data_IF_622942896155
#
_entry.id   IF_622942896155
#
_cell.length_a   1.000
_cell.length_b   1.000
_cell.length_c   1.000
_cell.angle_alpha   90.00
_cell.angle_beta   90.00
_cell.angle_gamma   90.00
#
_symmetry.space_group_name_H-M   'P 1'
#
loop_
_entity.id
_entity.type
_entity.pdbx_description
1 polymer ?
#
# COMPACT_ATOMS: atom_id res chain seq x y z
N UNK A 1 16.46 -73.31 30.95
CA UNK A 1 16.51 -72.60 29.55
C UNK A 1 16.48 -71.06 29.52
N UNK A 2 17.17 -70.30 28.70
CA UNK A 2 16.76 -68.78 28.99
C UNK A 2 15.79 -68.58 28.37
N UNK A 3 15.06 -67.21 28.95
CA UNK A 3 14.42 -65.95 28.60
C UNK A 3 14.69 -65.27 28.88
N UNK A 4 15.68 -64.57 29.10
CA UNK A 4 16.32 -63.83 28.27
C UNK A 4 15.30 -61.94 28.91
N UNK A 5 15.37 -61.11 29.75
CA UNK A 5 15.23 -60.06 30.45
C UNK A 5 15.83 -59.19 29.30
N UNK A 6 14.93 -58.27 28.58
CA UNK A 6 15.35 -56.85 27.62
C UNK A 6 15.42 -55.57 28.43
N UNK A 7 16.37 -55.83 29.07
CA UNK A 7 16.66 -54.02 29.87
C UNK A 7 16.90 -52.92 28.84
N UNK A 8 15.82 -52.78 28.21
CA UNK A 8 16.23 -51.18 27.33
C UNK A 8 17.11 -50.07 28.32
N UNK A 9 18.18 -49.57 28.00
CA UNK A 9 18.65 -48.70 29.00
C UNK A 9 17.72 -47.61 27.91
N UNK A 10 17.33 -46.61 28.92
CA UNK A 10 17.11 -45.23 28.24
C UNK A 10 18.26 -44.20 28.63
N UNK A 11 19.23 -43.87 27.70
CA UNK A 11 19.94 -43.09 27.75
C UNK A 11 19.26 -41.40 26.98
N UNK A 12 18.81 -41.05 28.52
CA UNK A 12 18.19 -39.69 27.92
C UNK A 12 19.29 -38.97 27.76
N UNK A 13 19.46 -38.59 26.60
CA UNK A 13 20.39 -37.33 26.22
C UNK A 13 19.64 -36.34 26.58
N UNK A 14 20.28 -35.16 27.28
CA UNK A 14 19.56 -34.03 27.48
C UNK A 14 19.73 -32.83 26.15
N UNK A 15 18.44 -32.38 25.79
CA UNK A 15 18.90 -30.98 24.77
C UNK A 15 17.84 -30.13 25.26
N UNK A 16 18.22 -29.27 26.09
CA UNK A 16 17.25 -28.31 26.91
C UNK A 16 17.61 -27.09 25.56
N UNK A 17 15.86 -27.23 25.07
CA UNK A 17 15.66 -26.06 24.02
C UNK A 17 15.51 -24.85 25.25
N UNK A 18 16.46 -24.29 25.21
CA UNK A 18 17.30 -23.07 24.95
C UNK A 18 16.30 -22.24 24.16
N UNK A 19 15.30 -21.59 23.79
CA UNK A 19 14.82 -20.58 23.07
C UNK A 19 15.35 -19.45 23.01
N UNK A 20 15.87 -19.12 22.27
CA UNK A 20 17.05 -17.73 21.97
C UNK A 20 15.60 -17.21 21.51
N UNK A 21 15.51 -16.13 22.32
CA UNK A 21 14.76 -14.81 21.55
C UNK A 21 15.94 -14.02 20.98
N UNK A 22 15.48 -14.48 19.59
CA UNK A 22 16.38 -13.09 18.65
C UNK A 22 16.09 -11.85 18.89
N UNK A 23 16.71 -11.45 20.03
CA UNK A 23 16.66 -9.49 19.55
C UNK A 23 17.56 -9.12 18.57
N UNK A 24 17.10 -9.07 17.90
CA UNK A 24 17.61 -7.95 16.67
C UNK A 24 17.97 -6.29 17.14
N UNK A 25 18.87 -6.66 18.19
CA UNK A 25 19.44 -5.31 18.74
C UNK A 25 20.71 -4.96 17.65
N UNK A 26 20.61 -4.54 16.63
CA UNK A 26 22.02 -4.24 16.02
C UNK A 26 21.95 -2.33 16.20
N UNK A 27 23.14 -2.12 17.36
CA UNK A 27 23.44 -0.82 17.49
C UNK A 27 24.72 -0.59 16.74
N UNK A 28 24.48 -1.13 15.23
CA UNK A 28 25.50 -0.44 14.30
C UNK A 28 24.13 -0.07 13.15
N UNK A 29 24.32 1.55 13.02
CA UNK A 29 23.53 2.59 11.91
C UNK A 29 24.38 2.11 10.90
N UNK A 30 24.00 1.81 9.42
CA UNK A 30 24.17 1.70 8.03
C UNK A 30 24.99 2.55 7.36
N UNK A 31 25.63 3.42 7.77
CA UNK A 31 26.10 4.56 6.58
C UNK A 31 26.15 3.67 5.16
N UNK A 32 24.78 4.66 5.05
CA UNK A 32 24.33 5.09 3.76
C UNK A 32 24.10 6.54 3.30
N UNK A 33 24.81 7.24 3.51
CA UNK A 33 24.68 9.02 3.88
C UNK A 33 24.37 9.21 1.89
N UNK A 34 23.79 9.49 1.77
CA UNK A 34 23.48 9.74 0.08
C UNK A 34 23.46 11.64 -0.09
N UNK A 35 23.75 11.96 1.13
CA UNK A 35 23.79 13.61 0.76
C UNK A 35 25.63 13.80 0.42
N UNK A 36 26.04 13.00 -0.51
CA UNK A 36 27.13 13.66 -1.04
C UNK A 36 26.87 14.95 -2.00
N UNK A 37 26.16 16.12 -1.93
CA UNK A 37 26.37 17.16 -3.01
C UNK A 37 27.38 17.16 -3.35
N UNK A 38 27.41 16.00 -4.81
CA UNK A 38 28.14 16.65 -5.64
C UNK A 38 27.41 17.88 -6.65
N UNK A 39 28.48 18.90 -6.57
CA UNK A 39 28.05 20.30 -7.56
C UNK A 39 28.22 19.73 -8.99
N UNK A 40 27.21 19.25 -9.62
CA UNK A 40 27.69 18.38 -10.69
C UNK A 40 26.59 19.40 -11.71
N UNK A 41 27.29 20.71 -12.15
CA UNK A 41 25.86 21.39 -13.23
C UNK A 41 25.80 20.33 -14.43
N UNK A 42 24.29 20.00 -14.51
CA UNK A 42 23.87 19.00 -15.26
C UNK A 42 24.08 17.90 -15.64
N UNK A 43 23.76 17.00 -15.58
CA UNK A 43 24.70 15.55 -15.94
C UNK A 43 23.53 14.64 -15.54
N UNK A 44 22.35 14.37 -16.18
CA UNK A 44 21.57 12.95 -15.89
C UNK A 44 20.28 12.97 -17.00
N UNK A 45 20.34 12.75 -18.01
CA UNK A 45 19.60 12.47 -19.42
C UNK A 45 17.97 12.51 -19.09
N UNK A 46 17.62 13.49 -19.12
CA UNK A 46 15.78 13.61 -20.01
C UNK A 46 16.90 13.73 -21.46
N UNK A 47 16.20 12.42 -22.22
CA UNK A 47 16.23 12.68 -23.16
C UNK A 47 14.86 12.62 -24.14
N UNK A 48 14.84 13.79 -24.56
CA UNK A 48 13.59 14.41 -25.58
C UNK A 48 14.92 14.75 -26.76
N UNK A 49 14.69 14.48 -28.22
CA UNK A 49 15.49 15.54 -28.80
C UNK A 49 14.20 16.65 -29.16
N UNK A 50 14.96 17.98 -29.18
CA UNK A 50 14.60 18.98 -29.69
C UNK A 50 15.53 19.88 -29.83
N UNK A 51 16.16 19.65 -31.04
CA UNK A 51 17.19 20.35 -32.03
C UNK A 51 16.18 21.58 -32.35
N UNK A 52 16.25 22.84 -31.59
CA UNK A 52 15.13 24.09 -32.22
C UNK A 52 15.27 24.85 -30.84
N UNK A 53 15.74 24.94 -29.79
CA UNK A 53 15.17 25.43 -28.48
C UNK A 53 15.99 27.00 -28.26
N UNK A 54 16.53 27.23 -28.81
CA UNK A 54 17.95 28.61 -28.86
C UNK A 54 16.45 29.31 -28.70
N UNK A 55 15.56 29.86 -29.52
CA UNK A 55 14.62 30.65 -29.61
C UNK A 55 13.60 30.56 -28.47
N UNK A 56 13.14 29.90 -28.47
CA UNK A 56 11.95 29.72 -27.74
C UNK A 56 12.75 29.66 -25.95
N UNK A 57 13.68 29.59 -25.57
CA UNK A 57 14.29 29.60 -24.28
C UNK A 57 14.16 30.69 -24.12
N UNK A 58 14.91 31.72 -25.11
CA UNK A 58 14.99 32.86 -25.05
C UNK A 58 14.07 33.87 -24.87
N UNK A 59 12.55 33.83 -25.48
CA UNK A 59 11.35 33.66 -25.89
C UNK A 59 10.61 33.65 -24.41
N UNK A 60 11.22 32.24 -23.90
CA UNK A 60 10.73 32.18 -22.48
C UNK A 60 10.95 32.77 -21.36
N UNK A 61 12.53 33.36 -21.13
CA UNK A 61 13.57 33.86 -20.25
C UNK A 61 12.58 35.72 -20.72
N UNK A 62 12.71 36.09 -21.99
CA UNK A 62 11.75 37.08 -21.94
C UNK A 62 10.18 37.97 -21.20
N UNK A 63 9.46 36.58 -21.44
CA UNK A 63 8.37 36.57 -20.99
C UNK A 63 8.48 36.47 -20.06
N UNK A 64 8.94 35.48 -19.28
CA UNK A 64 9.34 35.71 -17.72
C UNK A 64 10.00 37.41 -16.80
N UNK A 65 10.28 37.60 -17.78
CA UNK A 65 11.04 39.09 -17.09
C UNK A 65 10.41 40.41 -17.42
N UNK A 66 9.42 39.90 -18.50
CA UNK A 66 8.46 40.70 -18.41
C UNK A 66 7.32 40.38 -17.44
N UNK A 67 6.77 39.58 -17.10
CA UNK A 67 6.01 38.87 -16.29
C UNK A 67 6.27 39.47 -14.91
N UNK A 68 7.83 39.29 -14.59
CA UNK A 68 8.12 39.98 -13.36
C UNK A 68 8.29 41.39 -12.64
N UNK A 69 8.85 42.35 -14.14
CA UNK A 69 8.70 43.97 -14.05
C UNK A 69 7.07 44.11 -13.78
N UNK A 70 5.96 43.34 -14.70
CA UNK A 70 4.88 43.67 -14.61
C UNK A 70 4.31 43.43 -12.97
N UNK A 71 4.39 42.07 -12.03
CA UNK A 71 4.17 42.27 -10.90
C UNK A 71 5.11 42.93 -10.40
N UNK A 72 6.01 43.84 -10.63
CA UNK A 72 6.88 44.38 -9.49
C UNK A 72 6.51 45.89 -9.46
N UNK A 73 5.70 46.53 -10.48
CA UNK A 73 4.68 47.45 -10.85
C UNK A 73 3.44 47.84 -10.25
N UNK A 74 2.66 46.67 -10.63
CA UNK A 74 1.68 46.59 -9.71
C UNK A 74 1.72 46.24 -8.33
N UNK A 75 2.74 46.03 -7.60
CA UNK A 75 3.35 45.60 -6.36
C UNK A 75 3.45 47.26 -5.83
N UNK A 76 4.38 48.05 -6.62
CA UNK A 76 4.34 49.61 -6.51
C UNK A 76 3.15 50.32 -6.61
N UNK A 77 2.04 50.46 -7.54
CA UNK A 77 1.04 50.89 -7.65
C UNK A 77 0.12 50.92 -6.37
N UNK A 78 0.15 49.87 -5.91
CA UNK A 78 -0.23 49.20 -4.86
C UNK A 78 0.25 49.86 -3.47
N UNK A 79 1.43 50.79 -3.68
CA UNK A 79 2.30 51.55 -2.30
C UNK A 79 2.49 49.91 -1.19
N UNK A 80 3.11 48.79 -2.09
CA UNK A 80 3.80 47.72 -1.50
C UNK A 80 5.37 47.91 -1.36
N UNK A 81 5.76 48.87 -0.72
CA UNK A 81 7.05 48.98 -0.77
C UNK A 81 7.98 47.70 0.63
N UNK A 82 8.14 46.54 -0.07
CA UNK A 82 9.01 45.78 0.87
C UNK A 82 8.66 44.65 1.55
N UNK A 83 7.44 44.29 1.02
CA UNK A 83 6.64 42.85 1.62
C UNK A 83 8.25 41.63 0.88
N UNK A 84 8.59 41.40 -0.36
CA UNK A 84 8.78 40.41 -1.00
C UNK A 84 10.30 39.63 0.00
N UNK A 85 11.05 40.37 0.29
CA UNK A 85 13.00 39.94 0.67
C UNK A 85 12.64 39.11 1.91
N UNK A 86 11.11 39.68 3.44
CA UNK A 86 11.19 39.17 4.50
C UNK A 86 10.42 37.97 4.16
N UNK A 87 9.14 37.72 2.81
CA UNK A 87 8.63 36.46 3.28
C UNK A 87 9.21 35.86 2.70
N UNK A 88 10.18 36.29 1.42
CA UNK A 88 10.82 34.87 0.64
C UNK A 88 12.06 34.39 1.62
N UNK A 89 12.33 34.77 2.18
CA UNK A 89 13.47 34.22 3.06
C UNK A 89 12.85 33.24 3.87
N UNK A 90 11.58 33.63 4.90
CA UNK A 90 10.70 32.64 5.62
C UNK A 90 9.94 31.35 4.54
N UNK A 91 9.35 31.94 3.17
CA UNK A 91 9.27 30.73 2.41
C UNK A 91 10.12 29.64 2.32
N UNK A 92 11.41 30.05 1.91
CA UNK A 92 12.82 29.40 1.44
C UNK A 92 13.12 28.53 2.37
N UNK A 93 13.07 28.53 3.93
CA UNK A 93 13.72 28.55 5.40
C UNK A 93 12.40 26.79 5.26
N UNK A 94 11.02 27.09 4.61
CA UNK A 94 9.96 26.76 5.14
C UNK A 94 9.71 25.22 4.36
N UNK A 95 9.87 25.28 2.44
CA UNK A 95 10.01 24.52 1.78
C UNK A 95 11.04 23.69 1.38
N UNK A 96 11.61 22.70 2.56
CA UNK A 96 12.53 21.89 1.82
C UNK A 96 11.48 20.18 1.47
N UNK A 97 11.38 20.30 0.54
CA UNK A 97 10.96 18.94 -0.19
C UNK A 97 10.87 17.93 0.68
N UNK A 98 10.67 17.39 1.69
CA UNK A 98 10.75 16.71 2.62
C UNK A 98 10.48 15.08 2.51
N UNK A 99 11.09 14.23 2.59
CA UNK A 99 11.02 12.67 1.91
C UNK A 99 10.42 12.53 2.96
N UNK A 100 9.22 12.86 3.43
CA UNK A 100 8.39 12.10 4.40
C UNK A 100 7.08 12.17 4.00
N UNK A 101 6.08 11.35 4.75
CA UNK A 101 4.73 11.31 4.35
C UNK A 101 4.08 10.48 5.98
N UNK A 102 3.30 11.40 6.63
CA UNK A 102 2.58 11.17 7.83
C UNK A 102 3.68 11.17 8.60
N UNK A 103 4.48 12.13 8.58
CA UNK A 103 6.05 12.03 9.55
C UNK A 103 7.13 10.85 9.17
N UNK A 104 6.81 9.94 8.93
CA UNK A 104 7.73 8.54 7.94
C UNK A 104 8.77 9.01 7.22
N UNK A 105 9.81 8.82 6.99
CA UNK A 105 10.87 9.32 6.24
C UNK A 105 10.27 8.08 5.23
N UNK A 106 11.05 8.71 4.26
CA UNK A 106 10.85 7.84 2.89
C UNK A 106 11.73 7.75 1.70
N UNK A 107 11.74 6.59 0.89
CA UNK A 107 12.82 6.67 -0.03
C UNK A 107 12.31 5.42 -1.15
N UNK A 108 12.54 6.77 -2.55
CA UNK A 108 11.88 6.56 -3.64
C UNK A 108 12.79 5.22 -4.54
N UNK A 109 11.73 4.00 -4.48
CA UNK A 109 11.95 3.09 -5.95
C UNK A 109 11.64 2.98 -6.74
N UNK A 110 11.98 2.37 -7.78
CA UNK A 110 11.83 2.66 -9.14
C UNK A 110 11.78 0.83 -9.58
N UNK A 111 10.53 0.66 -10.27
CA UNK A 111 10.47 -0.90 -10.62
C UNK A 111 9.88 -0.77 -12.00
N UNK A 112 11.34 -1.55 -13.14
CA UNK A 112 10.71 -1.19 -14.67
C UNK A 112 10.64 -2.89 -15.31
N UNK A 113 9.60 -3.53 -15.71
CA UNK A 113 9.45 -4.76 -16.26
C UNK A 113 8.98 -4.40 -17.54
N UNK A 114 8.37 -5.75 -18.28
CA UNK A 114 8.40 -5.92 -19.41
C UNK A 114 9.28 -5.09 -20.41
N UNK A 115 8.58 -5.54 -21.65
CA UNK A 115 9.24 -4.83 -22.62
C UNK A 115 8.32 -4.27 -24.25
N UNK A 116 8.89 -3.69 -25.15
CA UNK A 116 7.87 -2.78 -26.43
C UNK A 116 7.12 -1.81 -25.49
N UNK A 117 5.55 -2.20 -26.61
CA UNK A 117 4.80 -1.78 -25.82
C UNK A 117 4.18 -1.83 -24.55
N UNK A 118 4.52 -2.88 -23.83
CA UNK A 118 4.20 -3.17 -22.59
C UNK A 118 5.29 -3.06 -21.51
N UNK A 119 5.81 -2.61 -21.78
CA UNK A 119 7.25 -1.62 -20.79
C UNK A 119 6.60 -1.25 -19.59
N UNK A 120 6.53 -1.01 -18.66
CA UNK A 120 5.73 -0.70 -17.43
C UNK A 120 6.55 -0.26 -16.31
N UNK A 121 6.72 1.05 -15.71
CA UNK A 121 7.93 1.28 -14.95
C UNK A 121 6.64 1.80 -13.88
N UNK A 122 7.42 1.60 -12.76
CA UNK A 122 6.42 2.05 -11.27
C UNK A 122 7.32 2.68 -10.73
N UNK A 123 7.03 4.06 -10.19
CA UNK A 123 7.79 4.59 -9.41
C UNK A 123 7.42 4.75 -7.55
N UNK A 124 7.69 4.32 -6.69
CA UNK A 124 7.12 4.29 -5.40
C UNK A 124 8.09 4.68 -4.12
N UNK A 125 7.59 5.12 -3.50
CA UNK A 125 7.89 5.63 -1.96
C UNK A 125 7.90 4.27 -1.54
N UNK A 126 9.05 3.99 -0.53
CA UNK A 126 8.91 3.24 0.33
C UNK A 126 9.50 3.85 2.16
N UNK A 127 8.69 2.66 2.82
CA UNK A 127 9.69 3.44 4.25
C UNK A 127 11.19 2.95 4.48
N UNK A 128 12.42 4.57 4.96
CA UNK A 128 13.39 4.00 5.00
C UNK A 128 13.89 3.08 6.27
N UNK A 129 13.32 3.21 7.27
CA UNK A 129 13.80 2.22 8.44
C UNK A 129 12.74 1.19 9.01
N UNK A 130 12.84 0.48 9.17
CA UNK A 130 12.15 -0.74 9.71
C UNK A 130 12.04 -1.20 10.76
N UNK A 131 12.09 0.03 11.70
CA UNK A 131 11.70 0.38 12.92
C UNK A 131 10.21 0.87 13.38
N UNK A 132 9.74 1.50 11.89
CA UNK A 132 8.73 2.49 11.38
C UNK A 132 7.66 1.71 10.97
N UNK A 133 8.15 0.70 10.79
CA UNK A 133 7.62 -0.08 10.16
C UNK A 133 6.16 -0.71 10.99
N UNK A 134 5.00 -0.35 10.60
CA UNK A 134 3.51 -0.46 11.21
C UNK A 134 2.63 -0.93 10.85
N UNK A 135 2.68 -2.36 10.07
CA UNK A 135 1.63 -2.51 9.65
C UNK A 135 0.33 -3.81 10.31
N UNK A 136 -1.20 -2.39 9.60
CA UNK A 136 -2.42 -2.35 10.28
C UNK A 136 -2.69 -4.00 10.10
N UNK A 137 -2.93 -4.82 11.22
CA UNK A 137 -3.37 -6.03 10.96
C UNK A 137 -5.35 -6.11 10.34
N UNK A 138 -5.14 -5.14 10.57
CA UNK A 138 -6.76 -5.30 9.54
C UNK A 138 -6.88 -5.07 8.16
N UNK A 139 -6.09 -4.83 7.62
CA UNK A 139 -5.24 -4.52 6.24
C UNK A 139 -5.48 -6.01 5.33
N UNK A 140 -6.35 -6.19 4.32
CA UNK A 140 -5.87 -7.29 3.54
C UNK A 140 -5.14 -7.47 2.41
N UNK A 141 -4.90 -5.97 1.43
CA UNK A 141 -3.92 -6.05 1.09
C UNK A 141 -2.60 -4.96 1.34
N UNK A 142 -1.83 -5.54 1.53
CA UNK A 142 -0.63 -4.83 1.81
C UNK A 142 0.53 -5.02 0.95
N UNK A 143 0.98 -3.42 0.26
CA UNK A 143 1.69 -3.60 -0.53
C UNK A 143 3.15 -3.11 0.01
N UNK A 144 3.90 -3.92 -0.86
CA UNK A 144 5.34 -3.59 -0.43
C UNK A 144 6.56 -4.28 -1.22
N UNK A 145 7.40 -3.63 -1.48
CA UNK A 145 8.38 -3.51 -2.93
C UNK A 145 9.56 -4.67 -2.32
N UNK A 146 9.64 -5.81 -3.32
CA UNK A 146 10.36 -6.51 -3.06
C UNK A 146 11.65 -6.55 -3.86
N UNK A 147 12.92 -6.39 -3.12
CA UNK A 147 14.32 -6.39 -3.60
C UNK A 147 14.80 -7.24 -4.41
N UNK A 148 14.41 -8.31 -4.15
CA UNK A 148 14.79 -9.66 -5.46
C UNK A 148 14.16 -9.12 -6.90
N UNK A 149 13.03 -9.24 -7.01
CA UNK A 149 12.06 -9.16 -8.16
C UNK A 149 12.29 -7.88 -8.46
N UNK A 150 12.91 -6.90 -7.58
CA UNK A 150 12.54 -5.42 -8.45
C UNK A 150 11.30 -5.05 -8.68
N UNK A 151 10.53 -5.57 -7.93
CA UNK A 151 9.38 -4.84 -7.90
C UNK A 151 7.87 -4.71 -6.54
N UNK A 152 6.88 -4.26 -7.21
CA UNK A 152 5.69 -3.73 -5.70
C UNK A 152 5.01 -4.89 -6.11
N UNK A 153 4.48 -5.81 -4.76
CA UNK A 153 3.71 -6.74 -5.21
C UNK A 153 2.25 -6.80 -3.28
N UNK A 154 1.93 -7.18 -3.18
CA UNK A 154 0.72 -7.46 -2.30
C UNK A 154 0.76 -8.81 -2.24
N UNK A 155 1.54 -9.49 -2.03
CA UNK A 155 1.54 -10.95 -1.15
C UNK A 155 2.05 -10.65 0.14
N UNK A 156 1.39 -12.35 0.91
CA UNK A 156 1.54 -12.13 2.67
C UNK A 156 3.14 -11.73 2.74
N UNK A 157 3.03 -11.05 3.91
CA UNK A 157 4.51 -10.87 4.50
C UNK A 157 5.40 -11.85 5.21
N UNK A 158 5.12 -12.79 5.61
CA UNK A 158 5.29 -14.41 5.98
C UNK A 158 6.71 -14.80 5.29
N UNK A 159 6.04 -15.04 3.66
CA UNK A 159 7.09 -15.02 2.89
C UNK A 159 8.01 -14.37 2.37
N UNK A 160 8.30 -13.49 2.58
CA UNK A 160 9.09 -11.93 2.37
C UNK A 160 10.03 -11.95 2.68
N UNK A 161 11.13 -11.99 1.89
CA UNK A 161 12.74 -11.94 2.33
C UNK A 161 13.01 -10.34 2.16
N UNK A 162 13.03 -9.52 3.30
CA UNK A 162 13.07 -8.31 3.56
C UNK A 162 12.54 -7.37 2.70
N UNK A 163 10.75 -7.53 2.65
CA UNK A 163 10.07 -6.66 2.45
C UNK A 163 10.70 -5.13 2.79
N UNK A 164 10.09 -4.36 1.77
CA UNK A 164 9.84 -2.65 1.82
C UNK A 164 8.67 -2.28 1.93
N UNK A 165 8.18 -1.91 3.03
CA UNK A 165 6.85 -1.78 2.66
C UNK A 165 6.58 0.14 2.13
N UNK A 166 5.57 -0.05 1.46
CA UNK A 166 5.13 0.94 0.82
C UNK A 166 4.81 2.32 1.31
N UNK A 167 5.26 3.02 1.45
CA UNK A 167 4.85 4.60 2.11
C UNK A 167 5.37 5.74 1.51
N UNK A 168 4.12 6.29 1.06
CA UNK A 168 4.29 7.91 0.60
C UNK A 168 3.88 7.76 -1.53
N UNK A 169 4.31 8.77 -2.08
CA UNK A 169 3.52 8.41 -3.58
C UNK A 169 4.20 7.53 -4.15
N UNK A 170 2.52 7.00 -5.04
CA UNK A 170 2.98 5.92 -6.04
C UNK A 170 2.64 6.63 -7.44
N UNK A 171 3.28 6.17 -8.42
CA UNK A 171 2.89 6.41 -10.04
C UNK A 171 3.27 5.17 -10.42
N UNK A 172 2.27 4.47 -11.92
CA UNK A 172 2.51 3.40 -12.36
C UNK A 172 2.10 4.12 -13.65
N UNK A 173 3.31 3.98 -14.72
CA UNK A 173 3.53 4.11 -16.35
C UNK A 173 3.45 3.23 -17.10
N UNK A 174 2.88 3.13 -18.16
CA UNK A 174 2.68 1.90 -19.13
C UNK A 174 2.86 2.69 -20.33
N UNK A 175 3.81 1.65 -21.22
CA UNK A 175 4.49 2.93 -22.43
C UNK A 175 4.50 4.35 -22.36
N UNK A 176 5.50 4.54 -21.20
CA UNK A 176 5.71 6.28 -20.98
C UNK A 176 4.11 7.16 -20.45
N UNK A 177 2.83 6.24 -20.21
CA UNK A 177 1.73 7.03 -20.20
C UNK A 177 1.38 6.81 -18.72
N UNK A 178 1.24 7.73 -17.85
CA UNK A 178 0.71 7.61 -16.79
C UNK A 178 -0.90 6.45 -16.83
N UNK A 179 -0.85 5.89 -15.88
CA UNK A 179 -1.88 5.08 -15.91
C UNK A 179 -2.71 4.71 -14.82
N UNK A 180 -1.80 5.16 -13.65
CA UNK A 180 -2.02 4.85 -12.21
C UNK A 180 -1.55 5.77 -11.34
N UNK A 181 -1.89 6.41 -10.17
CA UNK A 181 -1.00 7.20 -9.03
C UNK A 181 -1.97 7.22 -7.94
N UNK A 182 -1.65 7.74 -7.32
CA UNK A 182 -1.77 8.04 -5.38
C UNK A 182 -0.54 7.60 -4.59
N UNK A 183 -1.12 7.19 -3.41
CA UNK A 183 -0.33 7.11 -2.08
C UNK A 183 -0.55 5.66 -1.01
N UNK A 184 0.54 5.27 -0.53
CA UNK A 184 0.30 4.46 0.66
C UNK A 184 0.70 5.47 1.79
N UNK A 185 -0.19 4.41 2.84
CA UNK A 185 0.48 4.32 3.69
C UNK A 185 0.78 3.32 4.46
N UNK A 186 2.00 2.41 4.82
CA UNK A 186 2.21 1.58 5.54
C UNK A 186 1.56 0.43 5.25
N UNK A 187 1.78 0.16 3.61
CA UNK A 187 1.12 -0.92 2.71
C UNK A 187 -0.05 -0.57 2.23
N UNK A 188 -1.08 0.06 2.84
CA UNK A 188 -2.35 0.22 2.63
C UNK A 188 -2.82 1.55 1.86
N UNK A 189 -3.61 1.46 0.84
CA UNK A 189 -3.75 2.67 -0.22
C UNK A 189 -4.29 3.95 0.52
N UNK A 190 -3.75 4.99 0.27
CA UNK A 190 -4.03 6.47 1.25
C UNK A 190 -4.23 7.50 0.43
N UNK A 191 -5.09 8.31 0.71
CA UNK A 191 -5.55 9.56 -0.22
C UNK A 191 -5.88 8.97 -1.54
N UNK A 192 -5.92 10.21 -2.54
CA UNK A 192 -6.73 10.21 -3.77
C UNK A 192 -5.67 9.12 -4.30
N UNK A 193 -6.97 8.32 -5.28
CA UNK A 193 -5.76 7.41 -6.12
C UNK A 193 -6.80 7.72 -7.40
N UNK A 194 -6.10 7.34 -8.58
CA UNK A 194 -6.44 7.93 -9.82
C UNK A 194 -5.71 6.62 -11.17
N UNK A 195 -6.59 6.46 -11.61
CA UNK A 195 -6.53 5.28 -13.00
C UNK A 195 -7.17 6.92 -13.88
N UNK A 196 -6.23 6.08 -15.10
CA UNK A 196 -5.86 6.86 -16.29
C UNK A 196 -5.97 6.16 -17.68
N UNK A 197 -7.01 6.42 -18.55
CA UNK A 197 -6.82 5.46 -19.93
C UNK A 197 -5.19 5.93 -20.53
N UNK A 198 -5.41 5.37 -21.81
CA UNK A 198 -4.26 5.46 -22.85
C UNK A 198 -4.00 7.09 -23.32
N UNK A 199 -5.15 8.14 -23.62
CA UNK A 199 -5.13 9.25 -23.79
C UNK A 199 -5.47 10.26 -22.69
N UNK A 200 -4.89 9.78 -21.60
CA UNK A 200 -4.95 10.66 -19.99
C UNK A 200 -6.53 11.08 -19.57
N UNK A 201 -7.06 10.20 -20.39
CA UNK A 201 -8.54 10.23 -19.52
C UNK A 201 -8.65 9.73 -18.52
N UNK A 202 -9.57 10.46 -17.25
CA UNK A 202 -9.82 9.58 -16.16
C UNK A 202 -10.82 8.53 -15.80
N UNK A 203 -10.54 7.94 -15.68
CA UNK A 203 -11.27 6.72 -15.86
C UNK A 203 -12.00 5.91 -14.51
N UNK A 204 -11.16 6.47 -13.58
CA UNK A 204 -11.68 5.98 -11.90
C UNK A 204 -11.05 6.79 -10.77
N UNK A 205 -11.24 7.35 -9.89
CA UNK A 205 -11.39 8.55 -8.76
C UNK A 205 -11.52 8.08 -7.26
N UNK A 206 -10.73 7.53 -6.64
CA UNK A 206 -11.33 6.60 -4.94
C UNK A 206 -10.48 7.44 -4.29
N UNK A 207 -10.81 7.57 -3.01
CA UNK A 207 -10.10 8.38 -2.07
C UNK A 207 -10.19 7.40 -1.15
N UNK A 208 -9.03 7.09 -0.56
CA UNK A 208 -9.20 5.99 0.36
C UNK A 208 -7.91 6.66 1.97
N UNK A 209 -8.13 5.82 3.09
CA UNK A 209 -8.19 6.21 4.07
C UNK A 209 -7.00 4.76 5.34
N UNK A 210 -5.93 5.05 4.92
CA UNK A 210 -5.21 3.96 5.64
C UNK A 210 -5.85 2.47 5.38
N UNK A 211 -5.87 2.38 3.88
CA UNK A 211 -6.00 1.31 3.06
C UNK A 211 -7.63 0.74 3.06
N UNK A 212 -8.74 1.70 3.52
CA UNK A 212 -10.00 1.65 3.31
C UNK A 212 -10.41 2.72 2.58
N UNK A 213 -11.56 2.68 1.06
CA UNK A 213 -12.20 3.62 1.32
C UNK A 213 -12.61 4.72 1.93
N UNK A 214 -12.34 6.13 1.44
CA UNK A 214 -12.69 7.26 3.01
C UNK A 214 -13.62 7.07 3.61
N UNK A 215 -14.82 6.84 2.20
CA UNK A 215 -16.02 6.83 2.98
C UNK A 215 -16.96 5.91 3.56
N UNK A 216 -16.27 4.79 3.72
CA UNK A 216 -16.03 3.39 4.43
C UNK A 216 -17.06 3.46 6.21
N UNK A 217 -18.12 2.94 6.58
CA UNK A 217 -18.23 3.24 7.65
C UNK A 217 -17.52 2.09 8.84
N UNK A 218 -16.39 2.66 9.39
CA UNK A 218 -16.33 1.60 10.39
C UNK A 218 -16.56 1.25 11.95
N UNK A 219 -16.85 0.49 12.25
CA UNK A 219 -17.57 -0.19 13.29
C UNK A 219 -16.67 -0.66 14.05
N UNK A 220 -16.34 0.03 15.79
CA UNK A 220 -15.60 -0.35 16.67
C UNK A 220 -16.25 -1.36 17.76
N UNK A 221 -15.67 -1.91 18.38
CA UNK A 221 -15.35 -2.58 19.33
C UNK A 221 -15.52 -1.84 21.00
N UNK A 222 -14.54 -1.45 20.54
CA UNK A 222 -13.87 -0.33 21.78
C UNK A 222 -14.66 1.25 21.65
N UNK A 223 -14.50 1.99 22.64
CA UNK A 223 -15.17 3.50 22.72
C UNK A 223 -13.67 4.32 22.42
N UNK A 224 -12.52 3.77 22.38
CA UNK A 224 -11.48 4.24 21.77
C UNK A 224 -10.81 4.47 20.76
N UNK A 225 -12.13 3.70 20.01
CA UNK A 225 -11.57 3.30 18.59
C UNK A 225 -10.35 2.68 18.11
N UNK A 226 -9.91 1.77 19.29
CA UNK A 226 -8.71 0.87 18.85
C UNK A 226 -8.89 -0.51 18.11
N UNK A 227 -9.81 -1.51 18.42
CA UNK A 227 -10.26 -2.62 17.78
C UNK A 227 -11.90 -2.78 16.60
N UNK A 228 -11.08 -2.52 15.56
CA UNK A 228 -12.16 -2.88 14.45
C UNK A 228 -12.94 -3.85 14.57
N UNK A 229 -14.48 -3.87 14.64
CA UNK A 229 -15.49 -4.65 14.39
C UNK A 229 -15.95 -5.25 13.13
N UNK A 230 -15.99 -3.80 12.37
CA UNK A 230 -16.66 -3.94 11.04
C UNK A 230 -16.19 -3.01 9.88
N UNK A 231 -15.91 -2.98 8.71
CA UNK A 231 -15.60 -2.08 7.63
C UNK A 231 -17.17 -2.11 6.65
N UNK A 232 -17.74 -1.05 6.37
CA UNK A 232 -18.80 -1.33 5.42
C UNK A 232 -18.09 -0.53 4.25
N UNK A 233 -17.62 -1.11 3.28
CA UNK A 233 -17.10 0.12 2.20
C UNK A 233 -18.20 0.61 1.51
N UNK A 234 -17.87 1.78 1.50
CA UNK A 234 -18.51 3.08 0.60
C UNK A 234 -18.20 3.64 -0.10
N UNK A 235 -18.28 4.11 -1.43
CA UNK A 235 -17.72 4.09 -2.83
C UNK A 235 -18.46 5.16 -3.66
N UNK A 236 -18.30 6.23 -4.18
CA UNK A 236 -19.25 7.52 -4.43
C UNK A 236 -20.87 7.25 -3.83
N UNK A 237 -21.43 7.29 -2.34
CA UNK A 237 -22.09 7.21 -1.64
C UNK A 237 -22.65 5.75 -1.51
N UNK A 238 -22.53 4.40 -2.62
CA UNK A 238 -23.14 3.73 -2.58
C UNK A 238 -22.21 2.63 -1.45
N UNK A 239 -22.94 1.46 -1.04
CA UNK A 239 -22.37 0.53 -0.50
C UNK A 239 -21.64 -0.69 -1.24
N UNK A 240 -20.62 -0.47 -1.44
CA UNK A 240 -20.02 -1.25 -2.72
C UNK A 240 -18.41 -1.45 -2.25
N UNK A 241 -18.05 -3.03 -2.40
CA UNK A 241 -16.67 -2.95 -2.20
C UNK A 241 -16.52 -4.32 -1.14
N UNK A 242 -15.01 -4.34 -1.18
CA UNK A 242 -14.76 -5.03 -0.08
C UNK A 242 -15.09 -5.11 1.76
N UNK A 243 -16.09 -6.00 2.04
CA UNK A 243 -16.68 -6.30 3.21
C UNK A 243 -15.83 -6.96 4.30
N UNK A 244 -15.62 -6.28 5.55
CA UNK A 244 -14.51 -7.15 6.38
C UNK A 244 -15.05 -7.17 7.83
N UNK A 245 -15.21 -8.19 8.42
CA UNK A 245 -15.63 -8.33 9.91
C UNK A 245 -14.86 -9.10 10.34
N UNK A 246 -14.57 -8.56 12.26
CA UNK A 246 -13.28 -9.11 12.59
C UNK A 246 -13.94 -9.37 13.92
N UNK A 247 -13.23 -10.49 14.66
CA UNK A 247 -13.51 -10.51 15.75
C UNK A 247 -12.56 -9.83 17.02
N UNK A 248 -13.22 -9.86 18.05
CA UNK A 248 -12.20 -8.72 19.22
C UNK A 248 -10.79 -8.90 19.48
N UNK A 249 -10.28 -10.02 19.16
CA UNK A 249 -9.20 -10.53 19.09
C UNK A 249 -8.15 -9.61 17.59
N UNK A 250 -8.70 -8.87 16.97
CA UNK A 250 -8.53 -8.36 15.76
C UNK A 250 -8.04 -9.37 14.49
N UNK A 251 -8.83 -10.67 14.68
CA UNK A 251 -8.67 -11.46 13.66
C UNK A 251 -9.54 -11.98 12.95
N UNK A 252 -9.49 -12.05 11.47
CA UNK A 252 -10.87 -12.03 10.65
C UNK A 252 -12.08 -12.85 10.45
N UNK A 253 -13.49 -12.38 10.88
CA UNK A 253 -14.19 -13.18 10.91
C UNK A 253 -15.05 -13.18 9.76
N UNK A 254 -15.14 -12.65 9.21
CA UNK A 254 -15.94 -12.53 7.63
C UNK A 254 -15.40 -11.58 6.35
N UNK A 255 -15.54 -11.97 5.22
CA UNK A 255 -15.29 -11.44 4.53
C UNK A 255 -16.03 -11.67 3.22
N UNK A 256 -16.05 -10.79 2.08
CA UNK A 256 -17.54 -10.82 0.67
C UNK A 256 -17.26 -9.46 0.06
N UNK A 257 -17.85 -9.60 -0.77
CA UNK A 257 -17.89 -7.90 -1.65
C UNK A 257 -19.64 -7.72 -1.94
N UNK A 258 -19.32 -6.38 -1.26
CA UNK A 258 -21.22 -5.86 -1.58
C UNK A 258 -21.12 -5.32 -2.45
N UNK A 259 -22.49 -4.97 -3.62
CA UNK A 259 -22.83 -4.45 -4.60
C UNK A 259 -23.94 -3.50 -4.19
N UNK A 260 -24.06 -2.41 -4.20
CA UNK A 260 -25.43 -1.99 -3.66
C UNK A 260 -25.82 -2.03 -2.15
N UNK A 261 -25.20 -2.64 -1.55
CA UNK A 261 -25.77 -3.18 0.15
C UNK A 261 -26.07 -4.75 -0.08
N UNK A 262 -25.92 -5.31 -1.10
CA UNK A 262 -26.46 -6.72 -1.56
C UNK A 262 -25.08 -7.74 -1.53
N UNK A 263 -25.11 -8.85 -0.80
CA UNK A 263 -23.85 -9.96 -1.30
C UNK A 263 -23.96 -10.44 -2.28
N UNK A 264 -22.70 -10.22 -2.81
CA UNK A 264 -21.99 -10.85 -4.60
C UNK A 264 -20.83 -11.56 -3.67
N UNK A 265 -20.24 -12.65 -4.62
CA UNK A 265 -19.40 -13.06 -5.48
C UNK A 265 -19.50 -14.62 -3.96
N UNK A 266 -17.74 -14.61 -3.69
CA UNK A 266 -17.72 -15.40 -2.69
C UNK A 266 -17.67 -14.88 -1.10
N UNK A 267 -18.24 -15.20 -0.30
CA UNK A 267 -18.56 -14.58 1.20
C UNK A 267 -17.94 -15.98 1.99
N UNK A 268 -16.52 -15.73 3.05
CA UNK A 268 -15.95 -16.57 3.79
C UNK A 268 -16.15 -16.05 5.11
N UNK A 269 -16.65 -16.83 5.81
CA UNK A 269 -16.72 -16.75 7.57
C UNK A 269 -15.63 -17.37 8.17
N UNK A 270 -14.85 -17.13 9.09
CA UNK A 270 -13.73 -17.64 9.61
C UNK A 270 -13.94 -18.21 11.54
N UNK A 271 -13.29 -19.20 11.82
CA UNK A 271 -13.07 -19.27 13.23
C UNK A 271 -12.54 -18.53 14.29
N UNK A 272 -12.70 -18.20 15.33
CA UNK A 272 -12.51 -17.20 16.26
C UNK A 272 -10.83 -17.74 16.89
N UNK A 273 -10.96 -19.46 16.91
CA UNK A 273 -9.92 -20.42 17.51
C UNK A 273 -9.63 -20.87 16.49
N UNK A 274 -7.72 -20.92 16.23
CA UNK A 274 -7.11 -21.55 15.13
C UNK A 274 -6.07 -20.42 14.78
N UNK A 275 -4.85 -21.83 14.66
CA UNK A 275 -3.73 -20.59 14.23
C UNK A 275 -4.18 -20.18 12.96
N UNK A 276 -4.34 -18.88 12.63
CA UNK A 276 -4.33 -17.85 11.44
C UNK A 276 -6.21 -17.78 10.93
N UNK A 277 -6.97 -17.97 11.32
CA UNK A 277 -8.03 -17.72 10.75
C UNK A 277 -8.62 -19.12 10.11
N UNK A 278 -9.11 -19.99 10.69
CA UNK A 278 -9.27 -21.19 9.55
C UNK A 278 -10.66 -20.98 9.17
N UNK A 279 -10.83 -21.26 7.98
CA UNK A 279 -11.98 -20.68 7.25
C UNK A 279 -12.86 -21.77 7.51
N UNK A 280 -14.81 -21.36 8.27
CA UNK A 280 -15.27 -21.98 8.62
C UNK A 280 -16.48 -22.09 7.49
N UNK A 281 -16.72 -21.54 6.93
CA UNK A 281 -17.91 -21.55 5.95
C UNK A 281 -17.24 -20.62 4.26
N UNK A 282 -17.47 -21.48 3.53
CA UNK A 282 -17.78 -20.32 2.34
C UNK A 282 -18.94 -20.51 1.72
N UNK A 283 -19.67 -19.45 1.24
CA UNK A 283 -21.00 -19.25 0.47
C UNK A 283 -20.60 -18.58 -0.89
N UNK A 284 -21.49 -18.99 -1.92
CA UNK A 284 -21.24 -18.16 -3.15
C UNK A 284 -22.60 -17.61 -3.65
N UNK A 285 -22.85 -16.31 -3.44
CA UNK A 285 -23.80 -15.48 -4.01
C UNK A 285 -23.81 -15.76 -5.69
N UNK A 286 -25.07 -14.49 -6.10
CA UNK A 286 -24.93 -13.94 -7.05
C UNK A 286 -23.52 -13.11 -7.96
N UNK A 287 -23.40 -13.32 -8.71
CA UNK A 287 -21.86 -12.88 -9.57
C UNK A 287 -22.07 -11.26 -9.02
N UNK A 288 -23.11 -10.53 -9.47
CA UNK A 288 -23.72 -9.06 -9.08
C UNK A 288 -24.97 -8.75 -8.25
N UNK A 289 -25.53 -7.55 -8.35
CA UNK A 289 -26.33 -7.67 -7.35
C UNK A 289 -28.10 -7.70 -8.79
N UNK A 290 -27.76 -8.17 -9.90
CA UNK A 290 -28.93 -8.24 -10.86
C UNK A 290 -29.28 -9.82 -10.91
N UNK A 291 -28.64 -10.35 -10.85
CA UNK A 291 -28.48 -12.00 -10.85
C UNK A 291 -29.35 -12.99 -9.86
N UNK A 292 -30.21 -13.39 -9.77
CA UNK A 292 -31.06 -13.60 -9.19
C UNK A 292 -30.52 -15.45 -8.83
N UNK A 293 -29.69 -15.35 -8.11
CA UNK A 293 -28.89 -16.16 -7.87
C UNK A 293 -29.27 -16.69 -6.13
N UNK A 294 -30.04 -17.80 -5.95
CA UNK A 294 -30.13 -18.44 -4.29
C UNK A 294 -28.38 -18.99 -3.70
N UNK A 295 -28.49 -18.01 -2.15
CA UNK A 295 -26.82 -18.50 -1.81
C UNK A 295 -26.99 -19.68 -2.15
N UNK A 296 -25.51 -20.51 -2.15
CA UNK A 296 -25.13 -21.40 -1.97
C UNK A 296 -23.68 -21.58 -0.83
N UNK A 297 -23.92 -23.05 -0.17
CA UNK A 297 -22.59 -22.78 0.39
C UNK A 297 -21.65 -24.06 -0.56
N UNK A 298 -20.57 -23.17 -0.76
CA UNK A 298 -19.87 -24.54 -0.90
C UNK A 298 -18.99 -25.43 0.01
N UNK A 299 -18.69 -25.07 1.47
CA UNK A 299 -18.22 -25.35 1.73
C UNK A 299 -17.76 -25.17 3.47
N UNK A 300 -17.86 -26.29 4.52
CA UNK A 300 -17.84 -26.01 5.92
C UNK A 300 -16.84 -26.53 6.40
N UNK A 301 -16.53 -26.24 7.05
CA UNK A 301 -14.99 -27.27 7.76
C UNK A 301 -15.32 -26.64 9.27
N UNK A 302 -14.92 -27.88 10.12
CA UNK A 302 -14.49 -27.89 11.62
C UNK A 302 -13.34 -26.94 12.01
N UNK A 303 -13.20 -26.76 13.30
CA UNK A 303 -12.21 -25.82 13.90
C UNK A 303 -10.90 -26.54 13.52
N UNK A 304 -10.61 -27.65 13.49
CA UNK A 304 -9.47 -28.22 12.94
C UNK A 304 -8.64 -28.32 11.52
N UNK A 305 -9.75 -27.70 11.05
CA UNK A 305 -9.98 -27.78 9.54
C UNK A 305 -10.40 -28.86 8.74
N UNK A 306 -11.26 -29.68 9.35
CA UNK A 306 -11.58 -30.95 8.83
C UNK A 306 -13.02 -30.38 7.77
N UNK A 307 -12.82 -30.79 6.65
CA UNK A 307 -14.18 -30.77 6.11
C UNK A 307 -15.36 -31.49 6.53
N UNK A 308 -16.34 -30.65 6.78
CA UNK A 308 -17.71 -31.21 7.36
C UNK A 308 -18.92 -31.54 6.03
N UNK A 309 -18.87 -30.50 5.44
CA UNK A 309 -19.36 -30.14 4.00
C UNK A 309 -18.52 -29.67 2.59
N UNK A 310 -18.83 -30.55 1.83
CA UNK A 310 -18.47 -29.66 0.81
C UNK A 310 -19.54 -29.72 -0.42
N UNK A 311 -19.69 -28.98 -1.27
CA UNK A 311 -20.59 -29.34 -2.55
C UNK A 311 -19.67 -29.76 -3.39
N UNK A 312 -20.74 -30.58 -4.14
CA UNK A 312 -20.06 -31.78 -4.93
C UNK A 312 -20.19 -31.07 -6.58
N UNK A 313 -20.91 -30.12 -6.51
CA UNK A 313 -20.79 -28.83 -7.30
C UNK A 313 -19.32 -28.03 -7.43
N UNK A 314 -18.63 -28.43 -8.87
CA UNK A 314 -17.86 -27.31 -9.10
C UNK A 314 -18.32 -25.81 -9.56
N UNK A 315 -17.89 -24.32 -9.49
CA UNK A 315 -18.46 -23.66 -9.84
C UNK A 315 -17.27 -22.90 -10.47
N UNK A 316 -16.39 -22.85 -11.44
CA UNK A 316 -15.67 -21.84 -11.39
C UNK A 316 -15.72 -21.00 -12.25
#
# INVERSE_FOLDING_TARGET
>A
MQKLFLLLFFIGLNLGIQAQKIDFSSNKKPLIDTTVHSKGLLGGRLSTGLEGTGEKVKKAKEDFNKIKNDSQDILNDLGIHRVGKSISRNIKKKFQPKDEYEGIKTINRISTYGSGNRATVEEVAVIKYVEDEKVSGYLQEIWWFDTQQNRIVNTPLKDAKNPLICHGPYRKFVNQVLVEEGFFYQGGKDGRWEKYGTENELLDKISYQKGFPKESTINYYDAEKQKIKEVIPRVYGKVRGQYLSFFPNGLLAEEGKLDDSIKVGRWREFHEKGASGRLKKEWRFGKDKFEDFKPVLIQERDNQAKVIYQNPDKWD
#
